data_IF_765378985415
#
_entry.id   IF_765378985415
#
_cell.length_a   1.000
_cell.length_b   1.000
_cell.length_c   1.000
_cell.angle_alpha   90.00
_cell.angle_beta   90.00
_cell.angle_gamma   90.00
#
_symmetry.space_group_name_H-M   'P 1'
#
loop_
_entity.id
_entity.type
_entity.pdbx_description
1 polymer ?
#
# COMPACT_ATOMS: atom_id res chain seq x y z
N UNK A 1 3.30 49.90 -26.85
CA UNK A 1 2.70 48.59 -26.72
C UNK A 1 3.67 47.61 -25.92
N UNK A 2 2.70 47.85 -24.30
CA UNK A 2 3.67 46.99 -23.73
C UNK A 2 2.68 45.36 -23.38
N UNK A 3 3.09 44.35 -23.71
CA UNK A 3 2.53 43.48 -23.99
C UNK A 3 2.89 42.85 -22.33
N UNK A 4 2.13 42.80 -21.38
CA UNK A 4 1.84 42.36 -20.37
C UNK A 4 1.68 40.40 -20.16
N UNK A 5 2.78 40.16 -20.08
CA UNK A 5 3.18 38.74 -20.13
C UNK A 5 2.22 38.45 -18.81
N UNK A 6 1.10 38.34 -19.11
CA UNK A 6 -0.04 36.87 -18.25
C UNK A 6 0.53 36.28 -17.50
N UNK A 7 1.34 36.00 -16.38
CA UNK A 7 1.72 34.55 -16.19
C UNK A 7 0.52 33.39 -16.45
N UNK A 8 0.87 32.35 -17.52
CA UNK A 8 0.21 31.19 -17.64
C UNK A 8 0.17 30.48 -16.19
N UNK A 9 -1.08 30.49 -15.47
CA UNK A 9 -1.37 29.89 -14.10
C UNK A 9 -1.56 28.78 -14.67
N UNK A 10 -0.91 27.89 -14.50
CA UNK A 10 -0.82 26.23 -15.10
C UNK A 10 -1.96 25.90 -14.42
N UNK A 11 -3.48 25.43 -14.48
CA UNK A 11 -4.36 24.83 -13.51
C UNK A 11 -3.26 23.62 -12.69
N UNK A 12 -3.74 24.03 -11.73
CA UNK A 12 -3.12 22.63 -10.61
C UNK A 12 -3.44 21.23 -10.99
N UNK A 13 -2.25 20.39 -10.86
CA UNK A 13 -3.09 19.22 -11.63
C UNK A 13 -3.36 18.53 -10.77
N UNK A 14 -4.83 17.80 -10.94
CA UNK A 14 -5.32 17.37 -9.87
C UNK A 14 -4.50 16.00 -9.32
N UNK A 15 -4.72 15.76 -8.11
CA UNK A 15 -4.33 14.56 -7.33
C UNK A 15 -5.32 13.38 -7.77
N UNK A 16 -4.87 12.58 -8.13
CA UNK A 16 -5.85 11.44 -8.30
C UNK A 16 -5.28 10.24 -6.96
N UNK A 17 -6.91 9.66 -6.97
CA UNK A 17 -6.69 8.20 -5.59
C UNK A 17 -5.59 8.04 -5.96
N UNK A 18 -5.05 7.31 -6.60
CA UNK A 18 -3.04 6.92 -6.47
C UNK A 18 -2.21 7.53 -6.54
N UNK A 19 -2.59 8.52 -6.58
CA UNK A 19 -1.49 9.87 -6.05
C UNK A 19 -1.14 10.03 -4.67
N UNK A 20 -2.62 10.13 -4.10
CA UNK A 20 -2.79 9.88 -2.50
C UNK A 20 -2.38 9.23 -1.79
N UNK A 21 -2.41 8.26 -2.71
CA UNK A 21 -1.99 6.15 -2.45
C UNK A 21 -0.82 6.47 -1.89
N UNK A 22 0.01 6.52 -3.26
CA UNK A 22 1.76 6.54 -3.36
C UNK A 22 2.22 7.29 -1.69
N UNK A 23 1.56 8.54 -1.94
CA UNK A 23 1.98 9.57 -0.52
C UNK A 23 1.74 8.60 0.41
N UNK A 24 0.75 8.31 0.43
CA UNK A 24 0.20 7.88 1.89
C UNK A 24 1.64 6.26 2.34
N UNK A 25 1.61 5.72 1.29
CA UNK A 25 2.79 5.04 1.36
C UNK A 25 4.11 5.13 2.11
N UNK A 26 4.68 6.41 0.80
CA UNK A 26 5.93 7.21 1.21
C UNK A 26 5.97 7.98 2.83
N UNK A 27 5.16 8.29 3.24
CA UNK A 27 4.75 8.62 4.50
C UNK A 27 4.67 7.79 5.74
N UNK A 28 4.62 6.10 5.31
CA UNK A 28 4.82 5.48 6.31
C UNK A 28 6.25 4.54 6.16
N UNK A 29 6.93 4.60 4.92
CA UNK A 29 7.95 4.10 4.55
C UNK A 29 8.96 5.60 5.37
N UNK A 30 8.63 6.52 5.46
CA UNK A 30 9.78 7.34 5.75
C UNK A 30 9.35 7.78 7.74
N UNK A 31 8.19 7.09 8.13
CA UNK A 31 8.12 6.64 9.54
C UNK A 31 8.61 5.61 9.87
N UNK A 32 8.77 4.37 8.86
CA UNK A 32 9.70 3.19 9.56
C UNK A 32 10.77 3.87 9.40
N UNK A 33 11.76 4.31 8.63
CA UNK A 33 12.95 4.74 8.61
C UNK A 33 13.37 5.63 9.91
N UNK A 34 12.08 6.09 10.77
CA UNK A 34 12.29 6.89 11.86
C UNK A 34 12.65 8.61 11.89
N UNK A 35 12.04 8.51 10.40
CA UNK A 35 12.07 10.09 10.05
C UNK A 35 11.23 11.45 10.31
N UNK A 36 9.76 10.44 10.67
CA UNK A 36 8.91 11.16 10.64
C UNK A 36 8.65 10.48 12.39
N UNK A 37 7.82 11.19 13.01
CA UNK A 37 7.19 10.81 14.57
C UNK A 37 6.21 10.65 14.49
N UNK A 38 5.26 10.17 15.26
CA UNK A 38 3.62 9.61 15.29
C UNK A 38 2.83 10.53 14.64
N UNK A 39 3.16 12.13 15.51
CA UNK A 39 2.48 12.85 15.37
C UNK A 39 2.29 13.74 13.93
N UNK A 40 3.49 13.72 13.26
CA UNK A 40 3.96 14.19 12.07
C UNK A 40 3.11 13.58 10.85
N UNK A 41 3.29 12.22 11.35
CA UNK A 41 3.01 11.18 10.61
C UNK A 41 1.60 10.69 10.49
N UNK A 42 0.24 11.05 11.68
CA UNK A 42 -0.84 11.46 11.81
C UNK A 42 -1.35 12.83 10.78
N UNK A 43 -0.99 14.09 11.43
CA UNK A 43 -0.90 15.09 10.56
C UNK A 43 -0.92 14.98 8.91
N UNK A 44 0.26 14.41 8.49
CA UNK A 44 0.36 14.42 7.19
C UNK A 44 -0.27 13.55 6.34
N UNK A 45 -0.94 12.39 6.95
CA UNK A 45 -1.44 11.60 6.47
C UNK A 45 -2.71 11.92 6.22
N UNK A 46 -3.17 13.14 7.29
CA UNK A 46 -4.76 14.19 7.24
C UNK A 46 -4.81 15.12 5.94
N UNK A 47 -3.79 15.81 5.98
CA UNK A 47 -3.52 16.27 4.60
C UNK A 47 -2.80 15.43 3.08
N UNK A 48 -2.64 14.51 3.22
CA UNK A 48 -2.70 13.20 1.98
C UNK A 48 -3.62 13.49 1.72
N UNK A 49 -5.07 13.04 2.66
CA UNK A 49 -6.28 12.53 1.94
C UNK A 49 -7.08 13.61 2.01
N UNK A 50 -6.60 15.01 2.22
CA UNK A 50 -7.58 16.23 1.73
C UNK A 50 -6.61 16.97 0.66
N UNK A 51 -5.62 16.50 0.28
CA UNK A 51 -4.88 16.98 -0.79
C UNK A 51 -5.89 17.10 -2.50
N UNK A 52 -6.18 18.14 -2.56
CA UNK A 52 -7.08 17.96 -3.87
C UNK A 52 -6.14 17.95 -5.32
N UNK A 53 -4.53 18.76 -5.15
CA UNK A 53 -3.99 18.69 -6.16
C UNK A 53 -2.31 18.23 -5.67
N UNK A 54 -1.56 17.72 -6.84
CA UNK A 54 0.18 17.27 -7.24
C UNK A 54 1.04 18.39 -6.23
N UNK A 55 0.46 19.56 -6.21
CA UNK A 55 1.35 20.70 -5.55
C UNK A 55 1.28 20.00 -3.67
N UNK A 56 -0.06 20.24 -3.78
CA UNK A 56 -0.32 19.89 -1.99
C UNK A 56 0.21 18.81 -1.32
N UNK A 57 -0.19 17.60 -2.44
CA UNK A 57 0.47 15.97 -2.26
C UNK A 57 2.76 16.36 -1.85
N UNK A 58 2.78 17.45 -3.14
CA UNK A 58 4.27 17.45 -2.73
C UNK A 58 4.93 18.18 -1.57
N UNK A 59 3.92 19.09 -0.83
CA UNK A 59 4.01 19.52 -0.30
C UNK A 59 4.31 18.85 1.32
N UNK A 60 3.56 17.99 1.21
CA UNK A 60 3.93 17.03 2.54
C UNK A 60 4.58 16.18 2.73
N UNK A 61 5.36 16.05 1.49
CA UNK A 61 6.46 15.51 1.30
C UNK A 61 8.34 15.99 0.91
N UNK A 62 7.92 17.32 1.29
CA UNK A 62 8.97 18.45 0.63
C UNK A 62 10.13 17.96 1.53
N UNK A 63 10.15 18.09 2.73
CA UNK A 63 11.49 17.74 3.80
C UNK A 63 11.85 15.91 3.78
N UNK A 64 10.95 15.22 3.04
CA UNK A 64 11.58 13.51 3.22
C UNK A 64 12.32 13.52 1.98
N UNK A 65 13.00 12.78 2.04
CA UNK A 65 14.45 11.83 0.50
C UNK A 65 13.10 11.59 -0.53
N UNK A 66 13.10 12.23 -1.52
CA UNK A 66 12.88 11.31 -2.82
C UNK A 66 13.25 10.30 -2.72
N UNK A 67 13.33 8.78 -2.34
CA UNK A 67 13.46 7.49 -2.58
C UNK A 67 13.79 7.23 -4.10
N UNK A 68 14.17 6.69 -5.26
CA UNK A 68 13.71 6.73 -6.44
C UNK A 68 12.86 7.09 -7.14
N UNK A 69 12.62 8.01 -7.27
CA UNK A 69 11.14 9.08 -7.71
C UNK A 69 10.45 8.14 -8.57
N UNK A 70 9.33 7.95 -8.54
CA UNK A 70 8.52 7.30 -10.00
C UNK A 70 8.73 8.30 -11.03
N UNK A 71 9.93 8.63 -11.86
CA UNK A 71 10.08 9.31 -12.80
C UNK A 71 10.06 8.31 -14.10
N UNK A 72 9.10 7.32 -13.76
CA UNK A 72 8.83 6.34 -15.17
C UNK A 72 7.88 5.54 -14.71
N UNK A 73 7.38 5.86 -13.61
CA UNK A 73 5.79 4.64 -13.34
C UNK A 73 4.34 5.67 -14.09
N UNK A 74 4.33 5.62 -14.99
CA UNK A 74 3.04 6.48 -16.14
C UNK A 74 2.57 4.92 -16.94
N UNK A 75 2.48 4.18 -15.59
CA UNK A 75 1.61 2.64 -15.90
C UNK A 75 0.24 3.33 -15.42
N UNK A 76 -0.83 3.33 -16.37
CA UNK A 76 -2.00 3.18 -16.11
C UNK A 76 -2.29 2.39 -16.65
N UNK A 77 -2.47 1.35 -14.59
CA UNK A 77 -2.88 0.41 -14.53
C UNK A 77 -4.75 0.23 -13.96
N UNK A 78 -5.65 -1.10 -14.42
CA UNK A 78 -6.97 -0.66 -13.94
C UNK A 78 -7.39 -0.63 -12.06
N UNK A 79 -7.98 0.03 -12.07
CA UNK A 79 -8.47 0.39 -10.99
C UNK A 79 -8.69 -1.47 -10.23
N UNK A 80 -7.99 -1.43 -8.84
CA UNK A 80 -8.21 -2.87 -8.08
C UNK A 80 -7.20 -2.88 -7.83
N UNK A 81 -6.00 -2.15 -7.30
CA UNK A 81 -4.61 -2.41 -7.05
C UNK A 81 -4.34 -2.27 -5.80
N UNK A 82 -4.92 -1.90 -4.86
CA UNK A 82 -4.56 -0.76 -3.62
C UNK A 82 -6.38 -1.13 -2.59
N UNK A 83 -6.17 -0.51 -1.53
CA UNK A 83 -6.88 -0.78 -0.35
C UNK A 83 -6.04 0.06 0.94
N UNK A 84 -7.14 0.59 1.46
CA UNK A 84 -6.65 1.69 2.39
C UNK A 84 -7.40 1.64 3.78
N UNK A 85 -7.01 1.03 4.87
CA UNK A 85 -8.11 0.89 6.48
C UNK A 85 -6.95 2.15 7.35
N UNK A 86 -8.41 3.32 7.09
CA UNK A 86 -7.79 4.10 8.00
C UNK A 86 -8.83 4.50 9.60
N UNK A 87 -8.18 4.36 10.43
CA UNK A 87 -8.84 4.53 12.16
C UNK A 87 -10.39 3.19 11.39
N UNK A 88 -10.04 2.10 10.44
CA UNK A 88 -11.56 1.78 10.72
C UNK A 88 -10.79 -0.16 10.05
N UNK A 89 -11.63 -0.72 9.84
CA UNK A 89 -11.49 -2.25 9.63
C UNK A 89 -12.08 -2.27 8.38
N UNK A 90 -11.09 -2.48 7.29
CA UNK A 90 -11.07 -3.12 5.93
C UNK A 90 -10.92 -4.72 5.61
N UNK A 91 -12.31 -5.25 4.98
CA UNK A 91 -12.94 -6.50 4.62
C UNK A 91 -12.18 -6.99 3.19
N UNK A 92 -11.60 -7.71 2.74
CA UNK A 92 -11.38 -7.36 0.83
C UNK A 92 -11.22 -9.54 0.56
N UNK A 93 -12.38 -9.66 0.20
CA UNK A 93 -12.59 -11.14 0.18
C UNK A 93 -13.59 -11.47 -1.12
N UNK A 94 -13.41 -12.16 -1.74
CA UNK A 94 -14.31 -12.87 -2.78
C UNK A 94 -13.35 -13.03 -4.15
N UNK A 95 -14.34 -13.25 -5.10
CA UNK A 95 -13.34 -13.30 -6.74
C UNK A 95 -12.89 -11.90 -7.54
N UNK A 96 -11.96 -11.48 -7.66
CA UNK A 96 -11.23 -10.40 -8.09
C UNK A 96 -10.03 -11.12 -8.65
N UNK A 97 -9.41 -10.04 -9.38
CA UNK A 97 -8.11 -9.92 -9.79
C UNK A 97 -6.67 -9.78 -9.27
N UNK A 98 -6.40 -10.44 -8.49
CA UNK A 98 -5.27 -9.62 -7.46
C UNK A 98 -4.06 -9.22 -8.85
N UNK A 99 -3.62 -8.24 -8.92
CA UNK A 99 -2.55 -7.47 -9.44
C UNK A 99 -1.21 -8.11 -8.93
N UNK A 100 -0.22 -8.32 -9.77
CA UNK A 100 1.37 -8.55 -9.78
C UNK A 100 1.98 -7.46 -8.49
N UNK A 101 1.20 -6.08 -8.25
CA UNK A 101 1.66 -5.33 -7.59
C UNK A 101 0.37 -5.12 -6.83
N UNK A 102 -0.24 -5.42 -5.52
CA UNK A 102 -1.25 -4.94 -4.38
C UNK A 102 -0.59 -4.10 -3.28
N UNK A 103 -0.90 -3.04 -2.88
CA UNK A 103 -0.73 -2.10 -1.86
C UNK A 103 -2.09 -1.91 -0.64
N UNK A 104 -1.46 -2.59 0.97
CA UNK A 104 -2.64 -2.65 1.52
C UNK A 104 -2.18 -1.49 2.43
N UNK A 105 -2.73 -0.16 2.65
CA UNK A 105 -1.98 0.53 4.46
C UNK A 105 -3.03 0.12 5.24
N UNK A 106 -2.62 0.14 6.25
CA UNK A 106 -3.84 0.10 7.39
C UNK A 106 -2.75 0.76 8.82
N UNK A 107 -3.46 1.49 9.06
CA UNK A 107 -3.01 2.46 9.86
C UNK A 107 -4.47 2.85 11.23
N UNK A 108 -3.90 2.32 12.30
CA UNK A 108 -5.01 2.37 13.40
C UNK A 108 -6.18 1.40 13.53
N UNK A 109 -6.32 0.39 12.84
CA UNK A 109 -7.66 -0.34 12.41
C UNK A 109 -7.12 -2.27 12.28
N UNK A 110 -8.10 -2.20 11.49
CA UNK A 110 -7.56 -3.96 11.10
C UNK A 110 -7.51 -4.12 9.59
N UNK A 111 -7.37 -4.85 9.27
CA UNK A 111 -7.48 -5.83 7.66
C UNK A 111 -7.34 -6.96 7.35
N UNK A 112 -8.47 -7.74 6.50
CA UNK A 112 -8.62 -8.69 6.38
C UNK A 112 -8.62 -8.78 5.35
N UNK A 113 -7.97 -9.31 4.30
CA UNK A 113 -7.48 -9.56 2.65
C UNK A 113 -7.68 -11.30 2.63
N UNK A 114 -8.50 -11.66 2.25
CA UNK A 114 -8.73 -13.27 1.90
C UNK A 114 -8.68 -13.00 0.15
N UNK A 115 -7.89 -13.99 -0.07
CA UNK A 115 -7.60 -14.08 -1.30
C UNK A 115 -7.57 -15.57 -1.68
N UNK A 116 -8.50 -16.36 -1.27
CA UNK A 116 -8.48 -17.67 -1.42
C UNK A 116 -9.58 -17.85 -2.86
N UNK A 117 -10.29 -16.60 -3.14
CA UNK A 117 -10.83 -16.74 -3.96
C UNK A 117 -10.30 -15.52 -5.27
N UNK A 118 -9.33 -15.52 -4.62
CA UNK A 118 -8.41 -14.24 -5.79
C UNK A 118 -7.80 -15.17 -7.14
N UNK A 119 -8.02 -14.43 -8.33
CA UNK A 119 -7.30 -14.72 -9.38
C UNK A 119 -5.93 -13.73 -9.71
N UNK A 120 -4.95 -14.78 -9.24
CA UNK A 120 -3.60 -13.91 -9.70
C UNK A 120 -3.31 -13.89 -11.03
N UNK A 121 -3.32 -12.15 -11.11
CA UNK A 121 -2.67 -11.82 -12.42
C UNK A 121 -1.25 -12.36 -13.26
N UNK A 122 -0.31 -12.76 -12.41
CA UNK A 122 0.87 -13.18 -13.16
C UNK A 122 1.77 -14.11 -11.94
N UNK A 123 2.43 -14.88 -12.47
CA UNK A 123 3.44 -15.67 -11.78
C UNK A 123 3.95 -15.13 -10.38
N UNK A 124 4.15 -13.79 -10.44
CA UNK A 124 4.82 -13.01 -9.06
C UNK A 124 3.77 -11.81 -8.66
N UNK A 125 3.31 -11.98 -7.79
CA UNK A 125 2.77 -10.97 -6.74
C UNK A 125 3.29 -10.35 -5.44
N UNK A 126 3.59 -9.19 -5.53
CA UNK A 126 4.06 -8.41 -4.26
C UNK A 126 2.90 -7.61 -4.10
N UNK A 127 2.57 -7.89 -2.86
CA UNK A 127 1.87 -7.47 -1.79
C UNK A 127 2.37 -6.33 -0.97
N UNK A 128 2.65 -5.18 -0.68
CA UNK A 128 3.16 -4.23 -0.15
C UNK A 128 1.96 -3.53 1.44
N UNK A 129 2.49 -4.00 2.65
CA UNK A 129 1.85 -4.10 3.52
C UNK A 129 2.31 -2.88 4.64
N UNK A 130 2.24 -1.72 4.56
CA UNK A 130 2.67 -0.66 5.67
C UNK A 130 1.50 -0.69 6.62
N UNK A 131 1.74 -1.32 7.74
CA UNK A 131 0.81 -1.46 9.03
C UNK A 131 1.51 -0.43 10.41
N UNK A 132 0.72 0.15 10.57
CA UNK A 132 0.63 1.15 12.01
C UNK A 132 -0.52 1.15 12.94
N UNK A 133 0.24 0.85 14.14
CA UNK A 133 -0.84 0.16 15.18
C UNK A 133 -2.33 -0.58 14.74
N UNK A 134 -1.66 -1.44 13.56
CA UNK A 134 -3.00 -2.39 13.48
C UNK A 134 -2.81 -3.77 12.79
N UNK A 135 -3.60 -4.42 12.95
CA UNK A 135 -3.51 -6.22 12.62
C UNK A 135 -3.99 -6.41 11.31
N UNK A 136 -3.21 -6.95 10.56
CA UNK A 136 -3.96 -7.22 9.07
C UNK A 136 -3.43 -9.05 9.27
N UNK A 137 -4.64 -9.27 8.51
CA UNK A 137 -4.73 -11.17 7.86
C UNK A 137 -4.76 -11.25 6.80
N UNK A 138 -3.92 -11.83 6.35
CA UNK A 138 -3.94 -12.34 4.59
C UNK A 138 -4.08 -13.71 4.85
N UNK A 139 -5.39 -14.03 4.25
CA UNK A 139 -5.11 -15.78 3.74
C UNK A 139 -4.78 -16.00 2.62
N UNK A 140 -4.15 -17.15 2.27
CA UNK A 140 -3.13 -17.56 1.24
C UNK A 140 -3.91 -18.29 0.28
N UNK A 141 -3.90 -17.57 -1.30
CA UNK A 141 -4.70 -19.25 -1.91
C UNK A 141 -3.96 -20.63 -1.84
N UNK A 142 -4.78 -21.49 -1.94
CA UNK A 142 -4.22 -23.30 -1.92
C UNK A 142 -3.03 -23.06 -2.94
N UNK A 143 -1.23 -23.74 -2.70
CA UNK A 143 -0.75 -24.25 -4.07
C UNK A 143 0.10 -22.48 -4.09
N UNK A 144 -0.02 -21.87 -3.71
CA UNK A 144 0.85 -20.36 -3.98
C UNK A 144 2.49 -20.72 -3.06
N UNK A 145 3.36 -20.30 -3.54
CA UNK A 145 4.80 -19.95 -2.28
C UNK A 145 4.72 -18.76 -1.84
N UNK A 146 4.55 -18.22 -0.83
CA UNK A 146 4.84 -17.46 0.04
C UNK A 146 5.71 -17.14 0.79
N UNK A 147 6.82 -15.21 0.35
CA UNK A 147 8.01 -14.86 0.40
C UNK A 147 7.59 -13.93 1.26
N UNK A 148 8.01 -13.81 2.78
CA UNK A 148 7.79 -12.50 3.56
C UNK A 148 9.45 -11.50 3.29
N UNK A 149 9.36 -10.57 3.39
CA UNK A 149 9.89 -9.53 3.85
C UNK A 149 9.46 -8.05 4.64
N UNK A 150 10.78 -7.84 5.41
CA UNK A 150 10.16 -6.54 6.13
C UNK A 150 9.67 -7.09 8.09
N UNK A 151 8.84 -6.32 8.45
CA UNK A 151 9.16 -6.38 10.03
C UNK A 151 8.19 -6.80 10.38
N UNK A 152 7.57 -7.46 11.49
CA UNK A 152 6.26 -7.46 12.50
C UNK A 152 5.66 -8.41 10.87
N UNK A 153 6.12 -9.19 10.47
CA UNK A 153 5.12 -9.98 9.44
C UNK A 153 5.61 -11.42 9.82
N UNK A 154 4.36 -12.67 9.90
CA UNK A 154 4.60 -14.17 10.26
C UNK A 154 3.77 -14.65 9.28
N UNK A 155 4.25 -15.77 8.63
CA UNK A 155 3.91 -16.50 7.48
C UNK A 155 3.57 -17.89 8.16
N UNK A 156 2.08 -18.39 8.03
CA UNK A 156 1.65 -20.01 8.76
C UNK A 156 1.69 -20.50 6.96
N UNK A 157 1.83 -20.52 5.80
CA UNK A 157 1.50 -21.33 5.05
C UNK A 157 2.04 -23.09 4.79
N UNK A 158 0.95 -23.41 5.09
CA UNK A 158 1.56 -25.21 5.11
C UNK A 158 1.26 -26.11 3.37
N UNK A 159 1.97 -26.92 3.17
CA UNK A 159 2.30 -27.33 2.11
C UNK A 159 3.27 -27.23 0.78
N UNK A 160 3.80 -28.42 0.29
CA UNK A 160 4.97 -27.80 -0.68
C UNK A 160 4.33 -27.62 -2.04
N UNK A 161 4.32 -26.24 -2.52
CA UNK A 161 3.73 -25.84 -3.54
C UNK A 161 4.43 -26.49 -4.77
N UNK A 162 3.62 -26.81 -5.89
CA UNK A 162 4.00 -27.72 -6.88
C UNK A 162 5.51 -26.81 -7.23
N UNK A 163 6.71 -27.35 -8.53
CA UNK A 163 7.61 -26.77 -9.27
C UNK A 163 6.39 -25.89 -10.62
N UNK A 164 6.86 -24.41 -10.31
CA UNK A 164 6.27 -23.55 -10.80
C UNK A 164 5.22 -22.42 -10.03
N UNK A 165 4.83 -22.75 -8.65
CA UNK A 165 3.75 -22.41 -8.23
C UNK A 165 3.75 -20.94 -8.49
N UNK A 166 2.87 -20.03 -7.99
CA UNK A 166 2.62 -18.52 -8.46
C UNK A 166 3.03 -18.04 -7.10
N UNK A 167 4.18 -17.22 -6.76
CA UNK A 167 5.11 -16.82 -5.95
C UNK A 167 4.11 -15.64 -5.41
N UNK A 168 4.31 -15.31 -4.16
CA UNK A 168 3.33 -14.03 -3.52
C UNK A 168 4.55 -13.72 -2.40
N UNK A 169 5.06 -12.62 -2.75
CA UNK A 169 6.21 -11.88 -2.10
C UNK A 169 5.49 -10.90 -0.89
N UNK A 170 5.48 -10.90 0.30
CA UNK A 170 4.39 -10.11 0.92
C UNK A 170 5.56 -9.00 1.71
N UNK A 171 5.87 -7.85 1.25
CA UNK A 171 6.79 -6.80 1.78
C UNK A 171 6.06 -5.58 2.54
N UNK A 172 6.16 -6.55 4.19
CA UNK A 172 5.40 -5.35 5.25
C UNK A 172 6.08 -5.09 6.03
N UNK A 173 5.43 -3.87 6.86
CA UNK A 173 6.15 -3.13 7.81
C UNK A 173 5.06 -2.96 9.03
N UNK A 174 4.68 -3.66 9.65
CA UNK A 174 4.15 -4.06 11.02
C UNK A 174 4.62 -2.83 12.49
N UNK A 175 4.32 -1.64 12.57
CA UNK A 175 4.83 -1.05 13.80
C UNK A 175 3.42 -1.10 14.23
N UNK A 176 4.55 -1.56 16.25
CA UNK A 176 3.05 -1.96 17.06
C UNK A 176 1.70 -2.83 17.09
N UNK A 177 2.14 -3.93 15.77
CA UNK A 177 0.46 -4.60 15.34
C UNK A 177 1.49 -6.01 14.45
N UNK A 178 0.59 -6.47 13.90
CA UNK A 178 0.73 -7.88 13.40
C UNK A 178 0.44 -7.94 12.12
N UNK A 179 1.70 -8.80 11.06
CA UNK A 179 0.88 -9.09 9.91
C UNK A 179 1.61 -10.64 9.66
N UNK A 180 0.04 -10.87 9.76
CA UNK A 180 0.04 -12.43 9.59
C UNK A 180 -0.75 -13.00 8.13
N UNK A 181 0.14 -14.16 7.29
CA UNK A 181 -0.16 -14.47 5.87
C UNK A 181 -0.26 -15.95 6.59
N UNK A 182 -1.78 -16.67 6.52
CA UNK A 182 -1.79 -17.69 6.68
C UNK A 182 -2.90 -18.65 5.42
N UNK A 183 -2.58 -19.82 5.48
CA UNK A 183 -3.63 -20.80 4.37
C UNK A 183 -4.92 -20.87 4.73
N UNK A 184 -5.14 -20.91 6.46
CA UNK A 184 -6.26 -21.15 6.99
C UNK A 184 -6.70 -20.29 7.90
N UNK A 185 -7.65 -19.94 8.00
CA UNK A 185 -8.85 -19.10 9.04
C UNK A 185 -8.52 -19.89 10.58
N UNK A 186 -7.85 -18.82 11.37
CA UNK A 186 -8.23 -19.79 12.69
C UNK A 186 -9.80 -19.57 12.70
N UNK A 187 -10.25 -21.16 13.55
CA UNK A 187 -11.50 -21.14 13.85
C UNK A 187 -11.33 -20.64 15.13
N UNK A 188 -12.41 -19.73 15.37
CA UNK A 188 -12.77 -19.14 17.17
C UNK A 188 -13.11 -20.16 17.83
#
# INVERSE_FOLDING_TARGET
MSVEQQPLTVPALRASDRDRDEMLVRLHDAFAEGRLTEAELDERIDLTLAARTHTELGAVAADLPTGPGPADARCAGPAGRFQVAYKNSVTRAGRWRLPERFTTVVYKGTALLDLRSAELEGPVTVLRVPAYKSTVEIIMPPGVRVETDGMGISAEVHGAPPAGAPVVHVRGYAYKGTIEAKDRLRRS
#
